data_IF_703467126451
#
_entry.id   IF_703467126451
#
_cell.length_a   1.000
_cell.length_b   1.000
_cell.length_c   1.000
_cell.angle_alpha   90.00
_cell.angle_beta   90.00
_cell.angle_gamma   90.00
#
_symmetry.space_group_name_H-M   'P 1'
#
loop_
_entity.id
_entity.type
_entity.pdbx_description
1 polymer ?
#
# COMPACT_ATOMS: atom_id res chain seq x y z
N UNK A 1 12.47 -16.47 -9.43
CA UNK A 1 12.53 -14.86 -8.92
C UNK A 1 11.15 -14.95 -8.30
N UNK A 2 9.41 -15.61 -9.31
CA UNK A 2 8.47 -15.25 -8.38
C UNK A 2 8.82 -16.07 -7.16
N UNK A 3 9.46 -17.27 -7.00
CA UNK A 3 9.02 -18.21 -5.14
C UNK A 3 9.67 -16.29 -4.28
N UNK A 4 10.85 -15.89 -4.84
CA UNK A 4 11.34 -15.06 -4.00
C UNK A 4 10.54 -13.43 -3.87
N UNK A 5 10.08 -13.03 -4.96
CA UNK A 5 8.93 -11.92 -4.61
C UNK A 5 7.42 -12.38 -3.85
N UNK A 6 7.46 -13.60 -3.65
CA UNK A 6 6.28 -14.33 -2.82
C UNK A 6 6.74 -14.34 -1.61
N UNK A 7 8.06 -14.58 -1.38
CA UNK A 7 8.53 -14.65 0.22
C UNK A 7 8.54 -13.18 0.73
N UNK A 8 8.74 -12.30 -0.34
CA UNK A 8 8.49 -10.80 0.25
C UNK A 8 7.59 -10.30 0.70
N UNK A 9 6.29 -10.75 -0.29
CA UNK A 9 4.81 -10.48 0.47
C UNK A 9 4.34 -11.55 1.40
N UNK A 10 4.74 -12.88 1.51
CA UNK A 10 4.35 -13.75 2.62
C UNK A 10 5.22 -12.67 4.32
N UNK A 11 6.45 -12.76 4.04
CA UNK A 11 7.30 -12.08 5.07
C UNK A 11 6.74 -10.78 5.53
N UNK A 12 5.66 -10.37 6.08
CA UNK A 12 5.18 -9.50 5.99
C UNK A 12 6.30 -7.98 6.18
N UNK A 13 6.08 -6.74 5.50
CA UNK A 13 7.16 -5.76 5.77
C UNK A 13 6.75 -5.65 7.35
N UNK A 14 7.85 -5.54 8.17
CA UNK A 14 7.43 -4.77 9.60
C UNK A 14 7.15 -3.35 9.57
N UNK A 15 6.88 -2.84 8.22
CA UNK A 15 7.13 -1.45 8.01
C UNK A 15 5.98 -1.42 6.78
N UNK A 16 4.94 -1.44 6.85
CA UNK A 16 3.55 -0.50 5.73
C UNK A 16 4.30 0.19 4.70
N UNK A 17 5.32 1.47 4.98
CA UNK A 17 6.03 2.19 3.74
C UNK A 17 6.47 0.64 2.68
N UNK A 18 7.03 0.08 2.85
CA UNK A 18 8.26 -1.15 2.73
C UNK A 18 7.08 -1.81 1.68
N UNK A 19 6.16 -2.33 2.33
CA UNK A 19 5.38 -3.22 1.80
C UNK A 19 4.42 -2.64 0.29
N UNK A 20 4.10 -0.94 0.74
CA UNK A 20 3.45 -0.21 -0.33
C UNK A 20 4.38 -0.32 -1.41
N UNK A 21 6.01 -0.01 -1.18
CA UNK A 21 6.31 0.54 -2.30
C UNK A 21 7.19 -0.77 -2.90
N UNK A 22 6.79 -2.01 -2.28
CA UNK A 22 7.26 -3.36 -2.97
C UNK A 22 6.41 -3.87 -4.23
N UNK A 23 4.73 -3.19 -3.50
CA UNK A 23 3.78 -3.69 -4.45
C UNK A 23 3.81 -2.95 -5.49
N UNK A 24 4.22 -1.46 -5.11
CA UNK A 24 4.38 -0.62 -6.43
C UNK A 24 5.01 -0.86 -7.46
N UNK A 25 6.36 -1.55 -7.44
CA UNK A 25 7.24 -2.32 -7.67
C UNK A 25 6.92 -2.73 -8.45
N UNK A 26 6.25 -4.59 -7.94
CA UNK A 26 5.52 -4.89 -9.11
C UNK A 26 4.57 -4.84 -9.52
N UNK A 27 3.59 -3.96 -9.64
CA UNK A 27 3.06 -3.28 -10.59
C UNK A 27 3.43 -2.30 -11.36
N UNK A 28 4.64 -1.90 -11.92
CA UNK A 28 4.97 -1.50 -12.61
C UNK A 28 5.91 -2.09 -13.45
N UNK A 29 6.84 -3.09 -12.88
CA UNK A 29 7.35 -4.03 -13.39
C UNK A 29 6.22 -5.17 -13.97
N UNK A 30 4.96 -5.10 -14.20
CA UNK A 30 3.80 -5.72 -14.63
C UNK A 30 4.17 -6.92 -14.36
N UNK A 31 4.29 -7.40 -13.28
CA UNK A 31 4.47 -8.88 -12.39
C UNK A 31 3.05 -8.90 -11.38
N UNK A 32 2.21 -7.61 -11.50
CA UNK A 32 1.22 -8.10 -10.12
C UNK A 32 -0.22 -9.23 -10.79
N UNK A 33 -0.26 -9.17 -11.87
CA UNK A 33 -1.14 -10.13 -12.26
C UNK A 33 -0.49 -11.66 -11.63
N UNK A 34 0.48 -12.02 -11.12
CA UNK A 34 1.13 -13.50 -10.43
C UNK A 34 1.05 -13.16 -8.98
N UNK A 35 0.91 -12.33 -8.38
CA UNK A 35 0.51 -11.95 -7.13
C UNK A 35 -0.38 -10.99 -6.41
N UNK A 36 -1.75 -11.82 -7.33
CA UNK A 36 -3.17 -10.49 -7.25
C UNK A 36 -3.63 -10.87 -5.14
N UNK A 37 -3.70 -11.90 -5.32
CA UNK A 37 -3.43 -12.55 -4.00
C UNK A 37 -2.86 -11.67 -2.16
N UNK A 38 -1.71 -12.37 -3.11
CA UNK A 38 -0.39 -11.73 -1.89
C UNK A 38 -1.09 -10.31 -1.50
N UNK A 39 -1.15 -9.49 -3.17
CA UNK A 39 -1.16 -8.00 -2.86
C UNK A 39 -2.44 -7.56 -2.33
N UNK A 40 -3.33 -8.46 -2.64
CA UNK A 40 -5.41 -7.22 -1.86
C UNK A 40 -5.24 -8.40 -0.48
N UNK A 41 -4.10 -9.35 -0.17
CA UNK A 41 -4.19 -9.75 1.38
C UNK A 41 -3.36 -8.55 2.10
N UNK A 42 -2.12 -8.14 1.66
CA UNK A 42 -0.97 -6.97 2.26
C UNK A 42 -1.81 -5.39 2.62
N UNK A 43 -2.68 -5.35 1.38
CA UNK A 43 -3.45 -4.03 1.45
C UNK A 43 -4.85 -4.29 1.90
N UNK A 44 -5.06 -5.35 2.79
CA UNK A 44 -6.09 -5.51 3.58
C UNK A 44 -5.55 -5.16 4.81
N UNK A 45 -4.84 -5.73 5.60
CA UNK A 45 -3.15 -5.72 6.74
C UNK A 45 -3.30 -4.50 6.61
N UNK A 46 -2.66 -3.64 5.60
CA UNK A 46 -2.11 -2.50 6.29
C UNK A 46 -3.07 -1.26 5.99
N UNK A 47 -4.70 -1.42 5.88
CA UNK A 47 -5.72 -0.56 5.81
C UNK A 47 -6.25 -0.79 7.24
N UNK A 48 -5.67 -2.12 7.92
CA UNK A 48 -6.40 -2.34 9.45
C UNK A 48 -5.43 -1.71 10.03
N UNK A 49 -4.10 -1.23 9.85
CA UNK A 49 -3.24 -0.38 10.70
C UNK A 49 -3.68 0.98 10.45
N UNK A 50 -3.65 1.51 11.78
CA UNK A 50 -4.15 3.24 11.58
C UNK A 50 -3.30 4.07 10.73
N UNK A 51 -3.81 5.51 9.77
CA UNK A 51 -3.12 5.65 9.31
C UNK A 51 -1.90 6.60 10.26
N UNK A 52 -1.86 6.75 11.09
CA UNK A 52 -0.83 7.31 12.38
C UNK A 52 0.27 6.30 12.44
N UNK A 53 0.64 4.80 11.89
CA UNK A 53 0.89 3.70 11.57
C UNK A 53 1.72 3.65 10.37
N UNK A 54 1.21 4.68 9.72
CA UNK A 54 1.82 4.86 7.98
C UNK A 54 3.08 6.14 8.59
N UNK A 55 3.90 6.49 7.67
CA UNK A 55 4.74 7.77 7.63
C UNK A 55 3.97 8.99 7.38
N UNK A 56 4.40 9.90 7.79
CA UNK A 56 3.65 10.75 7.25
C UNK A 56 3.86 11.40 6.46
N UNK A 57 4.75 10.83 5.54
CA UNK A 57 5.10 11.61 4.01
C UNK A 57 4.25 11.50 3.23
N UNK A 58 3.66 12.37 2.87
CA UNK A 58 2.67 12.31 1.62
C UNK A 58 2.62 11.66 0.44
N UNK A 59 3.83 11.03 0.09
CA UNK A 59 4.18 10.08 -0.87
C UNK A 59 4.02 8.98 -0.48
N UNK A 60 4.00 8.50 0.76
CA UNK A 60 3.41 7.18 1.10
C UNK A 60 1.84 7.19 1.67
N UNK A 61 1.33 8.73 2.12
CA UNK A 61 0.09 8.73 2.16
C UNK A 61 -0.69 8.63 0.63
N UNK A 62 -0.07 8.92 -0.20
CA UNK A 62 -0.81 8.75 -1.77
C UNK A 62 -0.56 7.52 -2.35
N UNK A 63 0.84 7.06 -1.74
CA UNK A 63 0.87 5.40 -2.92
C UNK A 63 -0.19 4.60 -1.99
N UNK A 64 -0.70 4.86 -0.57
CA UNK A 64 -1.40 3.89 0.17
C UNK A 64 -3.12 3.84 -0.30
N UNK A 65 -3.29 5.31 -0.31
CA UNK A 65 -4.59 5.60 -1.13
C UNK A 65 -4.84 5.06 -2.43
N UNK A 66 -4.03 5.66 -3.26
CA UNK A 66 -3.90 4.31 -4.71
C UNK A 66 -3.95 3.22 -4.56
N UNK A 67 -2.95 2.69 -4.06
CA UNK A 67 -3.24 1.48 -4.36
C UNK A 67 -4.25 0.50 -3.93
N UNK A 68 -4.91 0.92 -2.82
CA UNK A 68 -6.66 0.45 -1.74
C UNK A 68 -7.31 0.41 -2.96
N UNK A 69 -7.29 2.37 -3.55
CA UNK A 69 -7.99 2.44 -4.49
C UNK A 69 -8.42 1.76 -6.06
N UNK A 70 -7.33 1.14 -6.18
CA UNK A 70 -7.00 0.17 -7.14
C UNK A 70 -7.58 -0.85 -7.13
N UNK A 71 -8.05 -1.64 -5.74
CA UNK A 71 -8.36 -3.18 -5.24
C UNK A 71 -9.86 -2.54 -5.16
N UNK A 72 -10.73 -1.30 -5.26
CA UNK A 72 -11.66 -1.17 -5.05
C UNK A 72 -12.07 -0.73 -3.44
N UNK A 73 -11.22 -0.83 -2.29
CA UNK A 73 -11.63 0.04 -1.31
C UNK A 73 -12.31 1.29 -1.56
N UNK A 74 -12.86 0.94 -0.45
CA UNK A 74 -14.12 2.81 -0.60
C UNK A 74 -13.00 3.33 0.67
N UNK A 75 -12.28 4.10 0.24
CA UNK A 75 -11.54 4.85 0.94
C UNK A 75 -12.57 6.61 0.99
N UNK A 76 -12.67 6.59 2.12
CA UNK A 76 -13.33 8.35 2.27
C UNK A 76 -12.14 9.60 2.19
N UNK A 77 -12.75 10.19 0.72
CA UNK A 77 -11.84 10.97 0.13
C UNK A 77 -11.53 12.48 1.65
N UNK A 78 -12.45 11.98 2.56
CA UNK A 78 -11.93 13.37 3.67
C UNK A 78 -10.76 12.88 4.45
N UNK A 79 -10.39 11.52 4.45
CA UNK A 79 -8.78 11.49 4.91
C UNK A 79 -7.95 12.08 4.18
N UNK A 80 -7.96 12.07 2.64
CA UNK A 80 -6.56 12.77 2.03
C UNK A 80 -6.95 13.85 1.64
N UNK A 81 -8.30 14.37 1.99
CA UNK A 81 -8.60 16.28 1.95
C UNK A 81 -7.51 16.63 3.66
N UNK A 82 -8.19 16.22 4.24
CA UNK A 82 -7.35 16.58 6.01
C UNK A 82 -5.95 16.90 5.94
N UNK A 83 -5.31 15.96 4.99
CA UNK A 83 -3.41 16.23 4.70
C UNK A 83 -2.86 17.09 4.17
N UNK A 84 -3.52 17.51 3.28
CA UNK A 84 -3.34 18.59 2.25
C UNK A 84 -3.38 19.48 2.52
N UNK A 85 -3.86 20.51 3.87
CA UNK A 85 -4.39 21.36 4.21
C UNK A 85 -3.86 21.33 5.60
N UNK A 86 -3.06 20.64 6.33
CA UNK A 86 -2.32 21.12 7.48
C UNK A 86 -0.59 21.30 7.49
N UNK A 87 -0.17 21.36 6.08
CA UNK A 87 0.52 22.47 6.05
C UNK A 87 0.76 23.86 5.68
N UNK A 88 0.28 24.62 6.34
CA UNK A 88 0.33 26.15 6.19
C UNK A 88 0.94 26.48 7.04
#
# INVERSE_FOLDING_TARGET
>A
MKEEVKRMLDVAPPNPSETLHLIDTIQRLGFAYHFESEITENLREINKLSLEGLDDDIYIVSLWFRLLSQEGYNISSDTFTVRIHTTS
#
